data_IF_790891574551
#
_entry.id   IF_790891574551
#
_cell.length_a   1.000
_cell.length_b   1.000
_cell.length_c   1.000
_cell.angle_alpha   90.00
_cell.angle_beta   90.00
_cell.angle_gamma   90.00
#
_symmetry.space_group_name_H-M   'P 1'
#
loop_
_entity.id
_entity.type
_entity.pdbx_description
1 polymer ?
#
# COMPACT_ATOMS: atom_id res chain seq x y z
N UNK A 1 0.11 20.29 -7.29
CA UNK A 1 -0.11 19.24 -5.99
C UNK A 1 0.16 17.89 -7.16
N UNK A 2 0.71 17.07 -6.77
CA UNK A 2 1.22 15.76 -7.63
C UNK A 2 0.48 14.81 -6.81
N UNK A 3 -0.36 14.02 -6.88
CA UNK A 3 -0.68 12.32 -6.01
C UNK A 3 -0.29 11.52 -7.17
N UNK A 4 0.67 10.53 -6.54
CA UNK A 4 1.01 9.07 -7.33
C UNK A 4 0.04 8.05 -6.70
N UNK A 5 -0.29 7.97 -7.70
CA UNK A 5 -1.46 6.64 -7.36
C UNK A 5 -1.45 5.36 -7.33
N UNK A 6 -0.06 5.17 -7.96
CA UNK A 6 0.24 4.08 -8.45
C UNK A 6 1.74 3.37 -7.68
N UNK A 7 2.51 3.22 -6.20
CA UNK A 7 3.93 2.81 -6.58
C UNK A 7 3.59 1.57 -5.79
N UNK A 8 4.62 1.34 -4.69
CA UNK A 8 4.97 0.10 -4.00
C UNK A 8 6.02 0.12 -3.40
N UNK A 9 5.69 0.91 -2.08
CA UNK A 9 6.37 1.35 -1.28
C UNK A 9 7.26 0.32 0.20
N UNK A 10 6.10 -0.79 0.09
CA UNK A 10 6.84 -2.02 0.96
C UNK A 10 7.68 -2.85 0.07
N UNK A 11 8.45 -2.53 -0.99
CA UNK A 11 9.47 -3.11 -1.56
C UNK A 11 10.61 -2.90 -1.41
N UNK A 12 11.42 -3.48 -1.83
CA UNK A 12 12.96 -2.86 -1.27
C UNK A 12 13.28 -2.21 -3.12
N UNK A 13 14.38 -1.14 -3.19
CA UNK A 13 14.72 -0.80 -1.61
C UNK A 13 14.20 0.38 -1.35
N UNK A 14 13.00 0.56 -1.55
CA UNK A 14 12.38 1.65 -1.07
C UNK A 14 11.49 1.50 0.85
N UNK A 15 11.79 0.27 0.87
CA UNK A 15 11.03 0.14 2.40
C UNK A 15 12.41 0.11 3.54
N UNK A 16 13.69 0.04 2.86
CA UNK A 16 14.83 0.08 3.90
C UNK A 16 15.19 1.76 3.60
N UNK A 17 14.63 2.70 2.84
CA UNK A 17 14.82 4.03 2.86
C UNK A 17 13.54 4.85 2.79
N UNK A 18 12.80 4.71 3.14
CA UNK A 18 11.35 4.70 3.51
C UNK A 18 11.62 6.64 3.84
N UNK A 19 12.10 6.66 4.94
CA UNK A 19 11.89 8.39 5.26
C UNK A 19 12.45 8.78 4.12
N UNK A 20 13.40 8.70 3.58
CA UNK A 20 14.26 9.59 2.34
C UNK A 20 13.16 9.50 1.22
N UNK A 21 12.71 8.59 0.58
CA UNK A 21 11.32 7.95 -0.34
C UNK A 21 10.57 9.25 -0.06
N UNK A 22 9.72 8.85 1.27
CA UNK A 22 8.95 9.89 1.47
C UNK A 22 9.09 11.45 1.31
N UNK A 23 10.08 12.17 2.01
CA UNK A 23 10.93 13.30 1.73
C UNK A 23 11.11 13.62 0.68
N UNK A 24 12.06 12.74 0.09
CA UNK A 24 12.18 13.39 -1.62
C UNK A 24 10.76 13.96 -2.46
N UNK A 25 10.29 12.87 -2.08
CA UNK A 25 8.13 13.02 -2.93
C UNK A 25 7.97 14.41 -2.36
N UNK A 26 7.84 14.64 -1.19
CA UNK A 26 7.64 16.18 -0.68
C UNK A 26 8.23 17.58 -1.31
N UNK A 27 9.64 17.42 -1.21
CA UNK A 27 10.07 18.41 -2.20
C UNK A 27 9.95 18.42 -3.47
N UNK A 28 9.55 17.32 -4.17
CA UNK A 28 9.13 17.36 -5.68
C UNK A 28 7.30 17.46 -5.64
N UNK A 29 6.56 18.09 -4.64
CA UNK A 29 5.33 18.08 -4.98
C UNK A 29 4.19 16.63 -5.01
N UNK A 30 5.08 16.00 -4.50
CA UNK A 30 4.50 14.75 -4.37
C UNK A 30 3.65 14.65 -3.65
N UNK A 31 2.27 14.92 -3.10
CA UNK A 31 2.01 15.22 -1.72
C UNK A 31 1.37 14.07 -1.03
N UNK A 32 0.98 13.67 -2.01
CA UNK A 32 0.37 12.03 -1.63
C UNK A 32 0.29 10.86 -2.13
N UNK A 33 0.68 9.66 -1.82
CA UNK A 33 1.13 8.09 -2.36
C UNK A 33 0.08 7.27 -1.94
N UNK A 34 -0.22 6.52 -3.11
CA UNK A 34 -1.27 5.13 -2.81
C UNK A 34 -0.09 4.19 -2.96
N UNK A 35 -0.12 3.37 -1.90
CA UNK A 35 0.53 2.13 -1.73
C UNK A 35 -0.20 0.82 -2.62
N UNK A 36 0.54 0.12 -3.43
CA UNK A 36 -0.47 -0.98 -4.29
C UNK A 36 0.01 -2.23 -3.53
N UNK A 37 -1.09 -2.89 -2.85
CA UNK A 37 -0.97 -4.25 -2.09
C UNK A 37 -0.78 -5.10 -3.46
N UNK A 38 0.08 -6.19 -3.10
CA UNK A 38 0.42 -7.01 -3.89
C UNK A 38 -0.04 -8.30 -3.21
N UNK A 39 0.12 -8.75 -1.94
CA UNK A 39 0.35 -10.19 -1.52
C UNK A 39 -0.56 -9.74 0.16
N UNK A 40 -0.88 -10.50 0.81
CA UNK A 40 -0.87 -10.40 2.39
C UNK A 40 0.06 -10.01 3.55
N UNK A 41 1.34 -10.77 2.53
CA UNK A 41 2.32 -10.29 3.46
C UNK A 41 2.75 -8.64 3.08
N UNK A 42 3.06 -8.23 1.85
CA UNK A 42 2.86 -6.84 1.67
C UNK A 42 1.68 -6.23 2.19
N UNK A 43 0.42 -6.56 2.23
CA UNK A 43 -0.16 -5.71 2.65
C UNK A 43 0.39 -5.40 4.53
N UNK A 44 0.49 -6.29 5.69
CA UNK A 44 0.89 -5.84 6.35
C UNK A 44 2.29 -5.15 6.61
N UNK A 45 3.01 -4.88 5.80
CA UNK A 45 4.06 -3.72 5.60
C UNK A 45 3.47 -2.64 5.46
N UNK A 46 2.54 -2.45 4.30
CA UNK A 46 1.75 -1.43 3.87
C UNK A 46 0.48 -0.88 5.20
N UNK A 47 -0.09 -1.69 5.94
CA UNK A 47 -0.78 -0.98 7.21
C UNK A 47 0.08 -0.21 8.32
N UNK A 48 1.63 -1.20 8.18
CA UNK A 48 2.43 0.07 8.94
C UNK A 48 2.86 1.12 8.56
N UNK A 49 3.39 0.92 7.43
CA UNK A 49 3.45 2.77 6.38
C UNK A 49 2.15 3.54 6.97
N UNK A 50 1.15 2.85 6.51
CA UNK A 50 0.24 4.36 6.41
C UNK A 50 -0.07 4.73 7.49
N UNK A 51 0.15 4.17 8.95
CA UNK A 51 -0.12 4.87 10.31
C UNK A 51 1.06 5.48 10.69
N UNK A 52 2.28 5.18 10.28
CA UNK A 52 3.72 5.97 10.34
C UNK A 52 3.32 7.79 9.48
N UNK A 53 3.23 7.48 8.16
CA UNK A 53 3.05 8.67 7.57
C UNK A 53 1.43 8.96 6.87
N UNK A 54 1.56 10.26 7.39
CA UNK A 54 -0.14 11.12 7.06
C UNK A 54 -0.31 10.99 5.73
N UNK A 55 0.33 11.19 4.63
CA UNK A 55 0.48 11.29 3.61
C UNK A 55 0.50 10.14 2.78
N UNK A 56 0.65 9.25 2.96
CA UNK A 56 0.68 7.78 2.47
C UNK A 56 -0.95 6.97 2.99
N UNK A 57 -1.15 6.49 1.75
CA UNK A 57 -2.41 5.66 1.53
C UNK A 57 -2.03 4.27 1.01
N UNK A 58 -3.14 3.16 0.98
CA UNK A 58 -2.89 1.88 0.71
C UNK A 58 -4.30 1.28 -0.08
N UNK A 59 -4.21 -0.09 -0.28
CA UNK A 59 -5.06 -0.87 -1.18
C UNK A 59 -4.92 -2.10 -0.94
N UNK A 60 -5.76 -3.48 -0.78
CA UNK A 60 -5.55 -4.25 -0.74
C UNK A 60 -6.05 -5.25 -1.86
N UNK A 61 -5.14 -6.31 -1.96
CA UNK A 61 -5.90 -7.20 -2.98
C UNK A 61 -4.31 -8.18 -3.37
N UNK A 62 -4.66 -8.81 -4.38
CA UNK A 62 -3.64 -10.01 -4.48
C UNK A 62 -3.30 -9.87 -5.60
N UNK A 63 -2.25 -9.65 -6.15
CA UNK A 63 -1.47 -9.68 -8.07
C UNK A 63 -2.09 -10.84 -8.78
N UNK A 64 -2.42 -10.80 -9.76
CA UNK A 64 -2.39 -11.91 -9.99
C UNK A 64 -1.42 -12.76 -10.59
N UNK A 65 -0.14 -12.53 -10.64
CA UNK A 65 0.71 -13.56 -10.83
C UNK A 65 1.30 -14.20 -9.02
N UNK A 66 0.44 -14.02 -8.13
CA UNK A 66 0.87 -14.42 -7.04
C UNK A 66 -0.68 -15.55 -6.66
N UNK A 67 -1.31 -15.56 -7.11
CA UNK A 67 -2.56 -16.06 -6.92
C UNK A 67 -3.13 -17.45 -7.39
N UNK A 68 -2.10 -17.85 -7.66
CA UNK A 68 -1.55 -19.56 -7.79
C UNK A 68 -0.79 -20.32 -6.45
N UNK A 69 -0.69 -19.24 -5.26
CA UNK A 69 -0.30 -19.66 -4.38
C UNK A 69 -0.97 -19.12 -3.22
N UNK A 70 -2.82 -18.39 -3.74
CA UNK A 70 -3.71 -18.36 -2.91
C UNK A 70 -4.55 -19.25 -3.39
N UNK A 71 -5.82 -19.42 -1.95
CA UNK A 71 -6.92 -19.87 -2.47
C UNK A 71 -7.88 -18.10 -3.26
N UNK A 72 -9.00 -18.39 -3.41
CA UNK A 72 -10.04 -17.26 -3.79
C UNK A 72 -10.40 -16.76 -2.46
N UNK A 73 -10.56 -15.63 -2.88
CA UNK A 73 -10.69 -14.50 -1.47
C UNK A 73 -12.66 -13.98 -1.57
N UNK A 74 -12.61 -14.34 -0.36
CA UNK A 74 -14.38 -13.88 -0.02
C UNK A 74 -13.84 -12.90 -0.24
N UNK A 75 -15.52 -12.14 -0.58
CA UNK A 75 -15.96 -10.88 -0.20
C UNK A 75 -15.77 -10.45 1.20
N UNK A 76 -16.21 -11.10 2.54
CA UNK A 76 -16.43 -11.39 3.91
C UNK A 76 -14.66 -10.96 4.27
N UNK A 77 -13.72 -11.23 3.38
CA UNK A 77 -12.12 -11.69 3.88
C UNK A 77 -12.06 -10.14 3.21
N UNK A 78 -12.08 -10.22 2.21
CA UNK A 78 -11.82 -8.41 1.59
C UNK A 78 -12.36 -7.50 2.47
N UNK A 79 -13.71 -7.70 2.78
CA UNK A 79 -14.27 -6.56 3.60
C UNK A 79 -13.32 -6.25 5.12
N UNK A 80 -13.12 -7.35 5.51
CA UNK A 80 -12.44 -7.52 7.08
C UNK A 80 -11.05 -7.09 6.59
N UNK A 81 -10.32 -7.21 5.74
CA UNK A 81 -9.03 -6.87 5.55
C UNK A 81 -8.81 -5.32 5.12
N UNK A 82 -9.75 -4.72 4.21
CA UNK A 82 -9.48 -3.46 3.87
C UNK A 82 -10.11 -2.28 5.56
N UNK A 83 -11.16 -2.78 6.21
CA UNK A 83 -11.52 -2.08 7.56
C UNK A 83 -10.26 -2.32 8.90
N UNK A 84 -9.55 -3.28 7.81
CA UNK A 84 -7.85 -2.72 9.26
C UNK A 84 -7.30 -1.32 9.47
N UNK A 85 -7.82 -0.60 8.65
CA UNK A 85 -7.70 1.02 8.86
C UNK A 85 -7.94 1.55 7.61
N UNK A 86 -8.22 3.07 8.18
CA UNK A 86 -9.19 3.81 7.04
C UNK A 86 -8.53 4.64 6.23
N UNK A 87 -7.25 4.51 6.40
CA UNK A 87 -6.37 5.12 5.06
C UNK A 87 -6.37 3.72 3.97
N UNK A 88 -6.81 2.44 4.19
CA UNK A 88 -6.75 1.61 2.81
C UNK A 88 -8.06 2.28 2.29
N UNK A 89 -8.45 2.66 1.01
CA UNK A 89 -9.24 3.78 0.40
C UNK A 89 -9.49 2.77 -1.08
N UNK A 90 -8.96 1.60 -1.21
CA UNK A 90 -9.00 0.71 -2.92
C UNK A 90 -9.10 -0.67 -2.67
N UNK A 91 -9.64 -1.35 -4.00
CA UNK A 91 -9.03 -2.89 -3.88
C UNK A 91 -8.53 -2.97 -5.46
N UNK A 92 -7.38 -3.65 -5.48
CA UNK A 92 -6.72 -3.45 -6.32
C UNK A 92 -5.35 -4.36 -6.34
#
# INVERSE_FOLDING_TARGET
MIIDSHCHLEYEPMISNLNEVIERALKNNVKYLLSICTTNKSYEHILKIVEKYLNVYGTYGIHPHETKNFETLTSKEIIKKVNLSKKIIGIG
#
